data_IF_479249830780
#
_entry.id   IF_479249830780
#
_cell.length_a   1.000
_cell.length_b   1.000
_cell.length_c   1.000
_cell.angle_alpha   90.00
_cell.angle_beta   90.00
_cell.angle_gamma   90.00
#
_symmetry.space_group_name_H-M   'P 1'
#
loop_
_entity.id
_entity.type
_entity.pdbx_description
1 polymer ?
#
# COMPACT_ATOMS: atom_id res chain seq x y z
N UNK A 1 33.09 -4.50 10.15
CA UNK A 1 33.19 -4.40 9.27
C UNK A 1 33.06 -5.34 9.39
N UNK A 2 32.63 -4.52 9.46
CA UNK A 2 32.70 -5.11 9.02
C UNK A 2 32.18 -4.86 9.18
N UNK A 3 32.20 -4.24 9.24
CA UNK A 3 31.85 -3.96 8.79
C UNK A 3 31.55 -3.89 9.50
N UNK A 4 31.53 -3.23 9.11
CA UNK A 4 31.49 -3.02 8.37
C UNK A 4 30.75 -3.03 9.24
N UNK A 5 30.52 -2.18 9.36
CA UNK A 5 30.32 -2.67 8.94
C UNK A 5 29.55 -2.01 9.21
N UNK A 6 29.11 -1.62 9.14
CA UNK A 6 29.18 -1.68 8.99
C UNK A 6 28.90 -1.33 9.21
N UNK A 7 27.85 -0.96 9.06
CA UNK A 7 27.49 -0.58 8.98
C UNK A 7 27.30 -0.45 9.18
N UNK A 8 26.37 -0.32 9.44
CA UNK A 8 26.03 -0.46 8.86
C UNK A 8 25.13 -0.19 9.13
N UNK A 9 24.88 0.12 9.58
CA UNK A 9 24.32 -0.25 9.12
C UNK A 9 23.18 -0.08 9.40
N UNK A 10 22.60 0.48 9.71
CA UNK A 10 22.63 -0.22 9.21
C UNK A 10 21.95 0.53 9.71
N UNK A 11 21.59 0.91 9.57
CA UNK A 11 21.36 1.16 9.88
C UNK A 11 20.56 1.01 9.50
N UNK A 12 20.34 1.93 9.74
CA UNK A 12 20.12 1.55 8.97
C UNK A 12 19.39 2.23 9.04
N UNK A 13 19.28 2.11 8.92
CA UNK A 13 19.26 1.78 8.41
C UNK A 13 18.45 2.02 8.09
N UNK A 14 18.58 2.42 8.51
CA UNK A 14 18.35 1.84 7.77
C UNK A 14 17.72 2.19 7.39
N UNK A 15 17.74 2.14 7.66
CA UNK A 15 17.35 2.28 6.83
C UNK A 15 16.54 1.40 6.35
N UNK A 16 16.31 1.30 6.23
CA UNK A 16 15.25 1.42 5.39
C UNK A 16 15.55 0.06 4.52
N UNK A 17 15.05 -0.61 3.38
CA UNK A 17 14.74 -1.67 2.96
C UNK A 17 16.41 -2.73 3.17
N UNK A 18 16.90 -2.35 4.05
CA UNK A 18 18.75 -2.94 4.27
C UNK A 18 17.69 -3.62 5.54
N UNK A 19 16.51 -4.10 5.37
CA UNK A 19 16.23 -5.60 6.34
C UNK A 19 15.05 -6.16 5.55
N UNK A 20 15.30 -6.23 4.07
CA UNK A 20 13.81 -6.76 3.58
C UNK A 20 12.86 -5.61 3.21
N UNK A 21 12.49 -5.06 3.26
CA UNK A 21 11.62 -3.91 3.12
C UNK A 21 11.55 -3.48 1.74
N UNK A 22 10.53 -3.44 0.84
CA UNK A 22 10.50 -3.81 -0.34
C UNK A 22 9.29 -2.33 -1.18
N UNK A 23 8.15 -2.59 -0.78
CA UNK A 23 7.05 -1.43 -0.99
C UNK A 23 6.39 -1.36 0.10
N UNK A 24 6.20 -0.06 0.20
CA UNK A 24 5.14 0.52 1.27
C UNK A 24 4.06 1.23 0.79
N UNK A 25 3.08 1.19 1.15
CA UNK A 25 1.65 1.68 0.57
C UNK A 25 2.12 2.97 1.67
N UNK A 26 1.21 4.19 1.67
CA UNK A 26 1.50 5.37 1.70
C UNK A 26 0.24 6.84 1.41
N UNK A 27 -0.19 7.10 1.97
CA UNK A 27 -0.90 8.07 1.46
C UNK A 27 -2.66 7.83 1.61
N UNK A 28 -2.81 6.97 2.05
CA UNK A 28 -4.34 6.11 2.11
C UNK A 28 -5.26 7.29 2.37
N UNK A 29 -6.15 6.98 1.68
CA UNK A 29 -7.38 8.47 2.11
C UNK A 29 -8.39 8.12 1.62
N UNK A 30 -9.86 7.67 2.09
CA UNK A 30 -10.74 8.35 1.73
C UNK A 30 -11.46 9.32 1.87
N UNK A 31 -12.80 9.90 1.06
CA UNK A 31 -13.27 10.99 0.89
C UNK A 31 -14.70 11.05 0.67
N UNK A 32 -15.29 11.53 1.23
CA UNK A 32 -15.74 11.32 2.41
C UNK A 32 -16.22 10.29 3.57
N UNK A 33 -15.76 10.28 4.50
CA UNK A 33 -16.23 9.00 5.02
C UNK A 33 -17.16 8.97 6.06
N UNK A 34 -18.35 9.91 5.78
CA UNK A 34 -19.89 9.76 6.19
C UNK A 34 -20.70 10.17 5.14
N UNK A 35 -20.59 9.97 4.17
CA UNK A 35 -21.29 10.33 2.62
C UNK A 35 -23.01 9.63 3.00
N UNK A 36 -23.53 10.47 2.34
CA UNK A 36 -25.03 10.07 2.35
C UNK A 36 -24.67 8.78 0.87
N UNK A 37 -26.17 7.69 1.22
CA UNK A 37 -26.12 7.13 0.61
C UNK A 37 -26.35 7.94 -0.65
N UNK A 38 -25.77 7.27 -2.06
CA UNK A 38 -25.62 7.93 -3.72
C UNK A 38 -24.86 8.69 -3.94
N UNK A 39 -23.82 9.03 -2.53
CA UNK A 39 -22.80 9.74 -3.07
C UNK A 39 -21.89 9.05 -2.94
N UNK A 40 -21.08 9.97 -4.03
CA UNK A 40 -19.26 9.22 -4.82
C UNK A 40 -18.37 9.45 -3.64
N UNK A 41 -17.47 8.66 -3.52
CA UNK A 41 -16.53 7.85 -2.55
C UNK A 41 -15.28 8.17 -3.01
N UNK A 42 -14.04 8.75 -2.77
CA UNK A 42 -12.80 8.64 -3.50
C UNK A 42 -12.31 8.12 -2.74
N UNK A 43 -11.16 7.08 -3.43
CA UNK A 43 -10.25 6.85 -2.62
C UNK A 43 -8.71 6.56 -3.04
N UNK A 44 -7.90 6.77 -2.50
CA UNK A 44 -6.36 7.32 -3.29
C UNK A 44 -5.63 6.44 -2.40
N UNK A 45 -4.55 6.35 -3.11
CA UNK A 45 -3.64 5.69 -2.46
C UNK A 45 -2.35 5.56 -3.31
N UNK A 46 -1.10 5.82 -1.99
CA UNK A 46 0.64 5.81 -3.36
C UNK A 46 1.27 4.43 -2.66
N UNK A 47 1.83 3.98 -3.09
CA UNK A 47 2.79 2.56 -3.28
C UNK A 47 3.88 2.94 -3.46
N UNK A 48 5.21 3.28 -2.62
CA UNK A 48 6.40 3.88 -2.50
C UNK A 48 7.27 2.38 -3.02
N UNK A 49 8.48 2.67 -4.06
CA UNK A 49 9.08 1.09 -4.30
C UNK A 49 10.22 1.52 -3.06
N UNK A 50 10.57 1.08 -2.08
CA UNK A 50 11.74 1.50 -0.74
C UNK A 50 13.04 0.65 -1.07
N UNK A 51 12.69 -0.02 -1.89
CA UNK A 51 13.79 -1.12 -1.91
C UNK A 51 14.95 -0.43 -2.75
N UNK A 52 16.24 -1.29 -3.01
CA UNK A 52 17.40 -0.86 -4.02
C UNK A 52 17.42 -1.43 -5.27
N UNK A 53 16.32 -2.00 -6.10
CA UNK A 53 16.33 -3.03 -7.06
C UNK A 53 14.66 -2.24 -7.54
N UNK A 54 15.07 -2.34 -9.41
CA UNK A 54 13.92 -2.15 -10.07
C UNK A 54 12.90 -3.24 -9.59
N UNK A 55 11.58 -3.00 -9.43
CA UNK A 55 10.59 -3.40 -9.34
C UNK A 55 9.81 -4.23 -10.93
N UNK A 56 9.41 -5.38 -11.13
CA UNK A 56 8.83 -5.59 -12.90
C UNK A 56 7.62 -5.58 -12.74
N UNK A 57 7.13 -6.24 -11.83
CA UNK A 57 5.45 -6.06 -11.43
C UNK A 57 5.41 -6.11 -9.68
N UNK A 58 4.71 -4.51 -9.00
CA UNK A 58 3.89 -4.36 -8.01
C UNK A 58 2.13 -4.84 -8.40
N UNK A 59 1.81 -5.84 -7.84
CA UNK A 59 0.13 -6.06 -7.76
C UNK A 59 0.13 -5.10 -6.32
N UNK A 60 -1.29 -4.53 -6.82
CA UNK A 60 -1.97 -3.37 -5.76
C UNK A 60 -3.84 -4.09 -5.96
N UNK A 61 -4.17 -3.82 -4.94
CA UNK A 61 -5.57 -3.60 -4.89
C UNK A 61 -6.51 -2.41 -3.88
N UNK A 62 -7.22 -2.46 -3.77
CA UNK A 62 -8.51 -1.51 -2.94
C UNK A 62 -9.62 -2.74 -2.75
N UNK A 63 -9.39 -2.68 -1.11
CA UNK A 63 -10.91 -3.72 -0.97
C UNK A 63 -11.86 -2.99 0.36
N UNK A 64 -13.07 -3.39 -0.15
CA UNK A 64 -14.04 -3.44 1.12
C UNK A 64 -14.38 -4.75 1.16
N UNK A 65 -14.23 -4.11 2.53
CA UNK A 65 -14.47 -5.49 3.23
C UNK A 65 -13.78 -6.87 2.89
N UNK A 66 -14.32 -7.45 2.41
CA UNK A 66 -14.06 -8.58 1.63
C UNK A 66 -14.07 -8.58 0.18
N UNK A 67 -14.87 -7.34 -0.27
CA UNK A 67 -14.52 -7.50 -1.78
C UNK A 67 -13.47 -6.40 -2.52
N UNK A 68 -13.03 -6.62 -3.40
CA UNK A 68 -12.12 -6.28 -4.16
C UNK A 68 -12.81 -5.38 -4.94
N UNK A 69 -12.62 -3.86 -4.77
CA UNK A 69 -13.30 -2.23 -5.44
C UNK A 69 -12.85 -2.29 -6.81
N UNK A 70 -11.36 -2.76 -6.62
CA UNK A 70 -10.17 -2.43 -8.15
C UNK A 70 -9.07 -3.25 -7.72
N UNK A 71 -8.31 -3.22 -8.94
CA UNK A 71 -7.03 -4.46 -8.36
C UNK A 71 -6.27 -3.69 -9.82
N UNK A 72 -4.96 -3.69 -9.69
CA UNK A 72 -3.84 -3.87 -11.02
C UNK A 72 -2.43 -4.42 -10.80
N UNK A 73 -1.87 -4.04 -11.80
CA UNK A 73 -0.14 -4.08 -11.68
C UNK A 73 0.45 -3.17 -12.09
N UNK A 74 1.63 -2.30 -11.63
CA UNK A 74 2.06 -1.70 -11.87
C UNK A 74 3.95 -2.23 -12.12
N UNK A 75 3.88 -1.94 -13.32
CA UNK A 75 5.02 -2.36 -14.32
C UNK A 75 6.58 -1.79 -14.11
N UNK A 76 7.77 -2.12 -13.64
CA UNK A 76 9.13 -1.39 -13.82
C UNK A 76 8.33 0.00 -12.76
N UNK A 77 8.72 -0.59 -11.71
CA UNK A 77 9.21 0.95 -10.45
C UNK A 77 10.46 0.46 -9.97
N UNK A 78 11.21 2.36 -10.66
CA UNK A 78 12.16 1.90 -10.13
C UNK A 78 12.51 2.00 -8.66
N UNK A 79 14.01 1.99 -7.82
CA UNK A 79 14.24 2.53 -6.36
C UNK A 79 13.68 3.91 -6.72
N UNK A 80 12.83 3.95 -4.99
CA UNK A 80 12.47 5.32 -4.96
C UNK A 80 11.46 6.00 -5.83
N UNK A 81 11.01 5.85 -6.99
CA UNK A 81 9.44 5.55 -7.80
C UNK A 81 8.73 5.24 -6.89
N UNK A 82 7.59 6.18 -6.83
CA UNK A 82 6.37 5.38 -6.28
C UNK A 82 5.03 5.91 -7.45
N UNK A 83 3.90 5.10 -7.44
CA UNK A 83 2.84 5.58 -7.98
C UNK A 83 1.80 5.65 -7.11
N UNK A 84 0.82 6.55 -7.93
CA UNK A 84 -0.67 6.89 -7.13
C UNK A 84 -1.78 6.13 -7.75
N UNK A 85 -2.82 5.95 -6.78
CA UNK A 85 -3.78 5.57 -7.67
C UNK A 85 -5.10 5.79 -6.42
N UNK A 86 -6.25 6.09 -7.72
CA UNK A 86 -7.29 6.65 -7.44
C UNK A 86 -8.64 5.96 -7.68
N UNK A 87 -9.66 5.40 -7.37
CA UNK A 87 -10.79 4.84 -7.24
C UNK A 87 -11.84 6.11 -6.88
N UNK A 88 -13.17 5.49 -7.00
CA UNK A 88 -14.15 5.80 -6.72
C UNK A 88 -15.15 4.66 -6.46
N UNK A 89 -16.28 5.11 -5.47
CA UNK A 89 -16.83 4.00 -5.08
C UNK A 89 -18.56 4.62 -4.89
N UNK A 90 -19.39 4.02 -5.49
CA UNK A 90 -20.84 4.59 -4.98
C UNK A 90 -21.70 4.47 -3.55
N UNK A 91 -21.96 5.28 -2.81
CA UNK A 91 -22.09 4.87 -0.86
C UNK A 91 -23.50 4.62 -1.49
N UNK A 92 -23.15 2.92 -0.81
CA UNK A 92 -24.65 2.24 -0.47
C UNK A 92 -24.60 2.64 1.44
N UNK A 93 -25.57 2.13 1.67
CA UNK A 93 -26.69 2.69 3.59
C UNK A 93 -25.39 1.34 4.25
N UNK A 94 -24.96 1.70 5.01
CA UNK A 94 -23.98 0.44 5.66
C UNK A 94 -22.79 1.22 6.63
N UNK A 95 -21.72 0.42 6.94
CA UNK A 95 -20.40 0.51 7.45
C UNK A 95 -19.69 -0.50 6.61
N UNK A 96 -18.60 0.28 6.81
CA UNK A 96 -17.82 -0.41 5.45
C UNK A 96 -16.20 -0.36 6.44
N UNK A 97 -15.42 -1.01 6.06
CA UNK A 97 -13.85 -0.70 6.16
C UNK A 97 -13.57 -1.10 4.56
N UNK A 98 -12.34 -0.03 4.66
CA UNK A 98 -12.51 -0.01 2.88
C UNK A 98 -10.39 0.56 3.35
N UNK A 99 -9.85 -0.58 2.52
CA UNK A 99 -8.16 -0.53 2.55
C UNK A 99 -7.71 -1.07 1.52
N UNK A 100 -6.41 -0.40 1.08
CA UNK A 100 -5.62 -0.52 0.33
C UNK A 100 -4.29 -1.88 0.80
N UNK A 101 -3.93 -2.15 -0.36
CA UNK A 101 -2.90 -3.80 -0.25
C UNK A 101 -2.15 -3.50 -1.57
N UNK A 102 -0.93 -3.92 -1.30
CA UNK A 102 0.25 -3.83 -2.43
C UNK A 102 0.81 -5.66 -2.33
N UNK A 103 1.00 -5.78 -3.28
CA UNK A 103 1.90 -7.61 -3.55
C UNK A 103 1.06 -8.27 -2.36
N UNK A 104 -0.47 -8.72 -2.70
CA UNK A 104 -1.10 -9.28 -1.81
C UNK A 104 -0.95 -10.94 -1.58
N UNK A 105 0.06 -11.11 -2.38
CA UNK A 105 0.11 -12.70 -2.73
C UNK A 105 1.85 -12.67 -2.33
N UNK A 106 2.58 -11.59 -1.78
CA UNK A 106 3.87 -11.55 -1.65
C UNK A 106 4.71 -12.27 -2.61
N UNK A 107 4.32 -11.98 -3.83
CA UNK A 107 5.30 -12.30 -5.18
C UNK A 107 6.56 -11.73 -4.91
N UNK A 108 6.84 -10.57 -4.54
CA UNK A 108 8.19 -9.64 -4.45
C UNK A 108 8.97 -10.40 -3.41
N UNK A 109 8.77 -11.27 -2.34
CA UNK A 109 9.28 -12.16 -0.94
C UNK A 109 9.73 -11.28 -0.08
N UNK A 110 9.07 -10.29 0.11
CA UNK A 110 9.25 -9.72 1.49
C UNK A 110 9.17 -10.43 2.83
N UNK A 111 9.98 -10.88 3.83
CA UNK A 111 9.54 -11.11 4.78
C UNK A 111 8.63 -10.92 5.54
N UNK A 112 7.86 -11.78 6.35
CA UNK A 112 6.45 -11.36 7.04
C UNK A 112 6.63 -10.26 7.56
N UNK A 113 7.57 -10.02 8.29
CA UNK A 113 7.95 -8.54 9.04
C UNK A 113 7.88 -7.13 8.74
N UNK A 114 8.05 -7.72 7.43
CA UNK A 114 8.59 -6.47 6.48
C UNK A 114 6.95 -6.36 5.63
N UNK A 115 6.21 -7.26 5.22
CA UNK A 115 5.02 -7.06 4.99
C UNK A 115 4.08 -5.81 5.71
N UNK A 116 4.50 -5.52 6.59
CA UNK A 116 3.58 -4.75 7.40
C UNK A 116 3.29 -3.12 6.89
N UNK A 117 4.39 -3.02 6.04
CA UNK A 117 4.52 -1.55 5.05
C UNK A 117 3.46 -1.54 4.35
N UNK A 118 2.92 -2.87 3.76
CA UNK A 118 2.35 -3.07 2.52
C UNK A 118 1.09 -3.76 2.71
N UNK A 119 1.10 -3.99 4.05
CA UNK A 119 -0.59 -4.30 4.90
C UNK A 119 -1.23 -3.27 4.84
N UNK A 120 -2.37 -3.59 4.59
CA UNK A 120 -4.13 -2.69 4.64
C UNK A 120 -3.79 -1.45 5.75
N UNK A 121 -3.82 -0.24 4.93
CA UNK A 121 -4.05 0.68 5.55
C UNK A 121 -5.45 1.43 5.47
N UNK A 122 -6.12 0.71 6.67
CA UNK A 122 -7.99 0.96 6.70
C UNK A 122 -8.55 2.31 7.33
N UNK A 123 -9.61 2.65 6.46
CA UNK A 123 -10.56 3.55 7.03
C UNK A 123 -12.30 3.06 7.03
N UNK A 124 -12.68 3.35 8.58
CA UNK A 124 -14.03 3.00 8.50
C UNK A 124 -14.61 4.34 7.82
N UNK A 125 -15.74 3.48 6.79
CA UNK A 125 -16.75 4.96 5.98
C UNK A 125 -18.45 4.26 6.66
N UNK A 126 -18.96 5.02 7.17
CA UNK A 126 -20.38 4.93 7.53
C UNK A 126 -21.35 5.68 6.41
N UNK A 127 -22.26 5.20 5.84
CA UNK A 127 -22.98 5.67 5.10
C UNK A 127 -24.24 5.53 5.68
N UNK A 128 -25.50 6.78 5.66
CA UNK A 128 -26.00 7.12 6.27
C UNK A 128 -27.71 6.80 5.12
#
# INVERSE_FOLDING_TARGET
MKKKLPAPISLAKTTLGTTGEIIRVTDFAVSPVHPRQGKTVTIKMQIVNVSKIRLKKVPWRIVKDKKVLESGIRYELEPGDSFKISTTWTAKRGAYFIYGDADPNNILKEPKIRQFNNLPQGVDVIVK
#
